data_IF_134930414396
#
_entry.id   IF_134930414396
#
_cell.length_a   1.000
_cell.length_b   1.000
_cell.length_c   1.000
_cell.angle_alpha   90.00
_cell.angle_beta   90.00
_cell.angle_gamma   90.00
#
_symmetry.space_group_name_H-M   'P 1'
#
loop_
_entity.id
_entity.type
_entity.pdbx_description
1 polymer ?
#
# COMPACT_ATOMS: atom_id res chain seq x y z
N UNK A 1 -2.84 22.64 0.97
CA UNK A 1 -2.76 21.88 1.97
C UNK A 1 -1.90 21.00 2.24
N UNK A 2 -0.49 20.90 2.65
CA UNK A 2 0.04 19.48 2.22
C UNK A 2 -0.38 18.33 3.41
N UNK A 3 -0.90 17.42 2.50
CA UNK A 3 -1.48 16.26 3.18
C UNK A 3 -0.22 15.49 4.43
N UNK A 4 -0.55 15.59 5.44
CA UNK A 4 0.27 14.63 6.60
C UNK A 4 0.80 13.10 6.22
N UNK A 5 -0.51 12.40 5.15
CA UNK A 5 -0.41 11.22 5.29
C UNK A 5 0.24 10.63 3.62
N UNK A 6 0.87 9.90 3.71
CA UNK A 6 1.38 9.53 1.97
C UNK A 6 1.09 8.11 1.74
N UNK A 7 0.94 7.71 0.57
CA UNK A 7 0.57 6.38 0.21
C UNK A 7 1.52 5.73 -0.34
N UNK A 8 1.98 4.21 0.99
CA UNK A 8 3.43 3.77 0.06
C UNK A 8 3.56 3.16 -0.97
N UNK A 9 2.32 3.13 -1.88
CA UNK A 9 2.83 2.54 -3.50
C UNK A 9 3.39 3.53 -4.12
N UNK A 10 2.50 4.51 -4.61
CA UNK A 10 2.31 5.64 -5.29
C UNK A 10 3.00 7.08 -4.71
N UNK A 11 3.06 7.44 -3.53
CA UNK A 11 3.58 8.69 -3.00
C UNK A 11 2.84 9.90 -2.80
N UNK A 12 1.38 9.70 -2.85
CA UNK A 12 0.60 10.99 -2.78
C UNK A 12 0.03 10.96 -1.59
N UNK A 13 0.06 12.85 -1.18
CA UNK A 13 -0.21 12.85 -0.23
C UNK A 13 -1.43 12.90 -0.09
N UNK A 14 -2.18 12.84 1.44
CA UNK A 14 -3.75 12.89 1.86
C UNK A 14 -3.87 13.75 3.45
N UNK A 15 -4.75 14.68 3.73
CA UNK A 15 -5.30 15.15 4.65
C UNK A 15 -5.78 14.59 6.17
N UNK A 16 -6.32 13.11 5.91
CA UNK A 16 -6.86 11.89 6.82
C UNK A 16 -6.32 10.79 5.89
N UNK A 17 -6.38 9.68 7.20
CA UNK A 17 -6.66 8.22 6.87
C UNK A 17 -7.42 7.71 6.00
N UNK A 18 -8.53 7.94 6.36
CA UNK A 18 -9.38 7.55 5.71
C UNK A 18 -9.20 7.73 4.04
N UNK A 19 -8.70 9.10 3.52
CA UNK A 19 -8.69 9.50 2.05
C UNK A 19 -7.88 8.11 1.62
N UNK A 20 -6.69 8.16 2.73
CA UNK A 20 -5.27 6.83 2.20
C UNK A 20 -5.82 5.53 2.10
N UNK A 21 -7.07 5.29 2.97
CA UNK A 21 -7.52 3.79 3.04
C UNK A 21 -8.18 3.54 1.38
N UNK A 22 -9.72 4.97 1.08
CA UNK A 22 -10.06 5.03 0.30
C UNK A 22 -9.25 4.68 -1.40
N UNK A 23 -8.38 5.55 -1.20
CA UNK A 23 -7.32 5.44 -2.24
C UNK A 23 -6.14 4.04 -2.18
N UNK A 24 -5.44 3.51 -1.52
CA UNK A 24 -5.47 2.02 -1.45
C UNK A 24 -6.58 0.94 -1.94
N UNK A 25 -7.65 0.78 -1.56
CA UNK A 25 -9.04 0.63 -2.29
C UNK A 25 -8.86 0.68 -3.88
N UNK A 26 -9.31 1.92 -4.10
CA UNK A 26 -9.35 2.12 -5.51
C UNK A 26 -8.39 2.36 -6.47
N UNK A 27 -6.95 2.74 -5.56
CA UNK A 27 -5.61 2.41 -6.66
C UNK A 27 -4.84 1.47 -6.87
N UNK A 28 -5.13 1.04 -5.67
CA UNK A 28 -4.40 -0.71 -5.40
C UNK A 28 -4.73 -1.43 -5.36
N UNK A 29 -6.33 -1.43 -5.70
CA UNK A 29 -7.10 -3.11 -4.75
C UNK A 29 -6.57 -3.45 -3.51
N UNK A 30 -6.30 -2.75 -2.67
CA UNK A 30 -5.91 -2.64 -1.26
C UNK A 30 -6.95 -3.19 -0.11
N UNK A 31 -7.85 -3.87 0.18
CA UNK A 31 -8.67 -3.12 0.86
C UNK A 31 -8.26 -3.33 2.48
N UNK A 32 -8.69 -2.40 3.46
CA UNK A 32 -7.90 -2.10 4.75
C UNK A 32 -8.97 -3.10 5.39
N UNK A 33 -8.40 -4.14 6.28
CA UNK A 33 -9.35 -4.87 6.99
C UNK A 33 -9.11 -4.07 8.57
N UNK A 34 -10.05 -4.31 9.11
CA UNK A 34 -10.25 -3.15 10.60
C UNK A 34 -11.33 -3.95 11.34
N UNK A 35 -10.90 -4.46 12.37
CA UNK A 35 -11.80 -4.93 13.45
C UNK A 35 -11.65 -4.14 15.02
N UNK A 36 -13.12 -4.14 15.58
CA UNK A 36 -13.07 -3.83 17.02
C UNK A 36 -13.26 -4.69 17.95
N UNK A 37 -12.36 -5.05 18.91
CA UNK A 37 -12.24 -5.50 20.40
C UNK A 37 -12.23 -5.41 21.26
N UNK A 38 -13.11 -5.55 22.48
CA UNK A 38 -12.91 -4.91 23.89
C UNK A 38 -12.22 -5.72 24.70
N UNK A 39 -11.83 -5.29 25.93
CA UNK A 39 -10.79 -5.99 26.87
C UNK A 39 -11.50 -5.38 28.01
N UNK A 40 -11.58 -6.50 29.26
CA UNK A 40 -12.09 -6.21 30.41
C UNK A 40 -11.20 -5.11 31.09
N UNK A 41 -9.17 -4.99 30.87
CA UNK A 41 -8.58 -4.30 31.42
C UNK A 41 -7.58 -3.81 30.49
N UNK A 42 -6.35 -2.76 30.89
CA UNK A 42 -5.48 -2.68 30.39
C UNK A 42 -4.39 -3.51 29.92
N UNK A 43 -4.82 -4.67 31.17
CA UNK A 43 -3.43 -5.60 31.08
C UNK A 43 -3.80 -6.78 30.12
N UNK A 44 -5.35 -7.08 30.26
CA UNK A 44 -5.96 -8.25 29.13
C UNK A 44 -5.36 -7.52 28.05
N UNK A 45 -5.48 -6.34 27.52
CA UNK A 45 -4.79 -5.71 26.30
C UNK A 45 -3.66 -5.89 25.95
N UNK A 46 -2.76 -5.47 26.39
CA UNK A 46 -1.34 -5.60 26.53
C UNK A 46 -0.95 -7.20 26.45
N UNK A 47 -1.78 -7.88 27.17
CA UNK A 47 -1.32 -9.34 27.30
C UNK A 47 -1.53 -9.78 25.25
N UNK A 48 -2.96 -9.36 25.10
CA UNK A 48 -3.16 -10.14 24.33
C UNK A 48 -2.33 -9.42 22.97
N UNK A 49 -2.43 -8.20 22.83
CA UNK A 49 -1.02 -7.14 21.82
C UNK A 49 -0.18 -8.12 22.06
N UNK A 50 0.66 -8.46 22.89
CA UNK A 50 1.92 -9.34 22.95
C UNK A 50 2.19 -10.78 22.50
N UNK A 51 0.87 -11.34 22.39
CA UNK A 51 0.61 -12.28 21.59
C UNK A 51 0.51 -12.22 20.00
N UNK A 52 -0.58 -11.12 20.08
CA UNK A 52 -0.37 -11.01 18.34
C UNK A 52 0.98 -10.15 17.75
N UNK A 53 1.91 -9.65 18.37
CA UNK A 53 3.05 -9.34 17.80
C UNK A 53 3.94 -10.36 18.00
N UNK A 54 4.23 -11.48 18.68
CA UNK A 54 5.10 -12.29 18.67
C UNK A 54 4.20 -13.10 17.25
N UNK A 55 2.76 -13.51 17.02
CA UNK A 55 2.83 -14.39 16.60
C UNK A 55 2.78 -13.99 15.00
N UNK A 56 2.35 -12.53 14.84
CA UNK A 56 2.33 -11.83 13.49
C UNK A 56 3.98 -11.35 13.23
N UNK A 57 4.98 -11.08 14.23
CA UNK A 57 6.44 -11.25 13.57
C UNK A 57 6.01 -9.99 13.59
N UNK A 58 5.41 -8.92 14.44
CA UNK A 58 5.21 -7.76 13.99
C UNK A 58 5.54 -7.07 15.86
N UNK A 59 6.21 -5.24 15.53
CA UNK A 59 5.80 -4.47 16.66
C UNK A 59 5.10 -2.97 16.47
N UNK A 60 4.80 -2.54 17.74
CA UNK A 60 3.62 -1.77 17.69
C UNK A 60 4.16 -0.93 18.91
N UNK A 61 4.38 0.62 18.65
CA UNK A 61 4.99 1.09 19.81
C UNK A 61 3.82 1.99 19.82
N UNK A 62 3.49 2.61 21.19
CA UNK A 62 2.52 3.35 22.18
C UNK A 62 2.99 4.73 21.60
N UNK A 63 2.08 5.41 21.09
CA UNK A 63 2.40 6.35 20.75
C UNK A 63 2.25 7.67 21.64
N UNK A 64 1.90 8.96 21.28
CA UNK A 64 1.61 9.77 22.00
C UNK A 64 0.02 9.29 23.04
N UNK A 65 0.00 9.83 24.45
CA UNK A 65 -1.23 9.71 25.24
C UNK A 65 -1.99 10.89 24.94
N UNK A 66 -3.05 10.68 24.45
CA UNK A 66 -3.73 11.87 24.37
C UNK A 66 -4.61 11.96 25.70
N UNK A 67 -4.75 12.49 26.57
CA UNK A 67 -5.36 12.60 28.07
C UNK A 67 -6.48 14.37 27.52
N UNK A 68 -7.19 14.10 28.22
CA UNK A 68 -8.64 14.80 28.62
C UNK A 68 -8.05 16.40 28.67
N UNK A 69 -8.23 17.43 28.55
CA UNK A 69 -7.90 18.58 29.00
C UNK A 69 -8.08 19.09 30.43
N UNK A 70 -7.45 19.07 31.29
CA UNK A 70 -7.72 19.36 32.73
C UNK A 70 -8.73 20.42 33.06
N UNK A 71 -9.66 20.33 33.96
CA UNK A 71 -10.70 21.14 34.13
C UNK A 71 -12.19 21.00 33.57
N UNK A 72 -12.43 19.89 32.62
CA UNK A 72 -13.30 19.57 31.58
C UNK A 72 -13.73 18.51 32.37
N UNK A 73 -15.50 18.70 32.85
CA UNK A 73 -16.34 17.74 33.77
C UNK A 73 -16.23 16.10 32.96
N UNK A 74 -16.05 15.51 33.80
CA UNK A 74 -15.64 13.59 32.79
C UNK A 74 -16.88 13.75 32.81
N UNK A 75 -17.58 13.29 31.56
CA UNK A 75 -18.59 12.51 31.31
C UNK A 75 -18.01 11.37 31.17
N UNK A 76 -18.89 10.48 31.65
CA UNK A 76 -18.49 8.66 32.28
C UNK A 76 -18.62 8.45 30.94
N UNK A 77 -19.04 8.54 29.52
CA UNK A 77 -18.69 7.78 28.03
C UNK A 77 -17.75 8.83 27.83
N UNK A 78 -16.82 9.59 28.05
CA UNK A 78 -15.25 10.04 27.56
C UNK A 78 -14.51 8.93 28.33
N UNK A 79 -13.53 8.84 27.15
CA UNK A 79 -12.21 7.49 27.93
C UNK A 79 -11.18 8.63 28.53
N UNK A 80 -11.00 7.75 29.45
CA UNK A 80 -9.98 8.24 30.88
C UNK A 80 -8.80 8.17 29.88
N UNK A 81 -8.48 7.61 29.22
CA UNK A 81 -6.83 7.92 28.14
C UNK A 81 -7.21 7.34 26.30
N UNK A 82 -6.53 8.11 25.42
CA UNK A 82 -6.60 7.60 24.17
C UNK A 82 -5.11 7.47 24.03
N UNK A 83 -4.97 5.80 23.48
CA UNK A 83 -3.12 5.60 22.88
C UNK A 83 -3.62 5.53 21.70
N UNK A 84 -2.97 6.26 20.45
CA UNK A 84 -2.77 5.37 19.37
C UNK A 84 -1.28 4.84 19.07
N UNK A 85 -1.76 3.67 18.54
CA UNK A 85 -0.31 2.76 18.81
C UNK A 85 -0.03 2.33 17.14
N UNK A 86 1.31 2.72 16.92
CA UNK A 86 1.60 2.54 15.47
C UNK A 86 2.56 1.61 15.21
N UNK A 87 2.15 0.81 14.63
CA UNK A 87 3.45 -0.40 13.35
C UNK A 87 4.33 0.34 13.32
N UNK A 88 6.02 -0.20 13.76
CA UNK A 88 7.21 0.28 13.81
C UNK A 88 7.70 -0.53 12.42
N UNK A 89 7.88 -1.61 12.01
CA UNK A 89 8.13 -2.41 11.31
C UNK A 89 7.80 -1.87 10.01
N UNK A 90 6.71 -1.45 9.98
CA UNK A 90 6.54 -0.67 8.06
C UNK A 90 6.65 0.62 7.84
N UNK A 91 7.27 1.18 9.05
CA UNK A 91 7.78 2.71 8.85
C UNK A 91 6.23 3.60 9.27
N UNK A 92 6.47 5.13 9.12
CA UNK A 92 5.57 5.74 9.37
C UNK A 92 4.25 6.11 8.45
N UNK A 93 4.35 5.32 7.28
CA UNK A 93 3.51 5.16 6.29
C UNK A 93 2.22 4.23 6.23
N UNK A 94 2.97 3.10 7.04
CA UNK A 94 2.21 1.96 7.46
C UNK A 94 0.33 2.46 8.15
N UNK A 95 -0.71 1.32 7.16
CA UNK A 95 -1.81 1.84 7.20
C UNK A 95 -2.26 0.92 8.02
N UNK A 96 -1.95 -0.02 8.96
CA UNK A 96 -2.10 -0.49 10.04
C UNK A 96 -1.59 -0.12 11.40
N UNK A 97 -2.24 0.15 12.37
CA UNK A 97 -2.70 0.88 13.71
C UNK A 97 -3.60 0.46 14.61
N UNK A 98 -3.07 0.75 15.94
CA UNK A 98 -4.26 0.42 16.76
C UNK A 98 -4.80 1.82 17.45
N UNK A 99 -5.75 1.71 17.93
CA UNK A 99 -6.67 2.74 18.65
C UNK A 99 -7.15 2.43 20.05
N UNK A 100 -6.55 2.45 21.13
CA UNK A 100 -7.08 1.98 22.16
C UNK A 100 -8.00 3.40 22.98
N UNK A 101 -8.89 2.79 23.48
CA UNK A 101 -10.16 4.24 24.36
C UNK A 101 -9.73 2.98 25.53
N UNK A 102 -9.36 3.56 26.67
CA UNK A 102 -9.62 3.24 28.14
C UNK A 102 -10.40 3.93 28.82
N UNK A 103 -11.19 3.32 29.42
CA UNK A 103 -12.63 3.76 30.23
C UNK A 103 -12.55 3.07 31.57
N UNK A 104 -13.41 3.15 32.48
CA UNK A 104 -13.38 2.67 33.43
C UNK A 104 -13.03 1.37 33.95
N UNK A 105 -13.82 0.64 33.17
CA UNK A 105 -14.57 -0.74 33.06
C UNK A 105 -14.00 -1.65 31.96
N UNK A 106 -13.57 -0.89 31.06
CA UNK A 106 -13.00 -1.64 29.73
C UNK A 106 -11.84 -1.18 28.77
N UNK A 107 -11.76 -1.69 28.38
CA UNK A 107 -11.01 -1.08 26.86
C UNK A 107 -11.53 -1.33 25.83
N UNK A 108 -11.77 -0.52 24.59
CA UNK A 108 -12.13 -0.54 23.75
C UNK A 108 -10.72 -0.59 22.48
N UNK A 109 -10.67 -0.83 21.84
CA UNK A 109 -9.60 -1.37 20.50
C UNK A 109 -10.12 -1.26 19.48
N UNK A 110 -10.00 0.17 18.44
CA UNK A 110 -9.92 -0.40 16.44
C UNK A 110 -8.39 -0.56 16.23
N UNK A 111 -8.67 -1.41 15.41
CA UNK A 111 -7.67 -2.23 14.92
C UNK A 111 -7.68 -2.37 13.63
N UNK A 112 -6.74 -1.83 13.04
CA UNK A 112 -6.67 -1.88 11.55
C UNK A 112 -5.35 -2.78 11.15
N UNK A 113 -5.34 -4.05 10.18
CA UNK A 113 -4.54 -4.71 10.35
C UNK A 113 -3.77 -4.69 8.80
N UNK A 114 -3.95 -4.27 8.18
CA UNK A 114 -3.67 -4.46 6.77
C UNK A 114 -1.94 -3.44 6.92
N UNK A 115 -1.36 -4.78 6.42
CA UNK A 115 0.30 -3.82 6.17
C UNK A 115 0.69 -3.58 4.76
N UNK A 116 1.45 -2.36 4.67
CA UNK A 116 1.74 -2.17 3.05
C UNK A 116 3.26 -2.37 2.73
N UNK A 117 3.99 -3.20 3.85
CA UNK A 117 5.46 -3.19 4.10
C UNK A 117 6.16 -3.42 3.40
N UNK A 118 5.27 -4.23 2.42
CA UNK A 118 5.67 -4.67 1.05
C UNK A 118 6.20 -4.06 0.16
N UNK A 119 4.80 -3.05 -0.40
CA UNK A 119 4.86 -2.04 -1.17
C UNK A 119 5.84 -0.78 -1.06
N UNK A 120 6.54 -0.77 -0.27
CA UNK A 120 7.27 0.43 0.57
C UNK A 120 8.73 -0.14 0.10
N UNK A 121 9.03 -1.47 0.61
CA UNK A 121 10.55 -2.03 0.61
C UNK A 121 10.45 -2.35 -1.51
N UNK A 122 9.54 -2.66 -1.85
CA UNK A 122 9.61 -2.89 -3.79
C UNK A 122 10.05 -1.15 -4.06
N UNK A 123 9.42 -0.46 -3.68
CA UNK A 123 9.38 0.87 -4.03
C UNK A 123 10.78 1.53 -3.38
N UNK A 124 11.61 0.96 -2.40
CA UNK A 124 12.74 1.64 -2.29
C UNK A 124 13.87 0.84 -2.74
N UNK A 125 12.90 -0.31 -3.32
CA UNK A 125 14.45 -0.96 -4.04
C UNK A 125 14.53 -0.25 -5.58
N UNK A 126 13.18 0.23 -6.04
CA UNK A 126 13.29 0.89 -7.40
C UNK A 126 13.79 2.06 -6.95
N UNK A 127 13.52 3.23 -6.54
CA UNK A 127 13.96 4.16 -6.15
C UNK A 127 15.58 4.18 -5.93
N UNK A 128 16.30 3.21 -5.38
CA UNK A 128 17.71 2.75 -5.23
C UNK A 128 18.00 2.47 -6.46
N UNK A 129 17.50 1.22 -7.23
CA UNK A 129 17.96 1.25 -8.71
C UNK A 129 18.08 2.02 -9.70
N UNK A 130 16.99 2.98 -10.13
CA UNK A 130 17.05 4.25 -10.29
C UNK A 130 18.11 5.16 -10.44
N UNK A 131 18.29 5.09 -9.21
CA UNK A 131 19.52 6.48 -8.79
C UNK A 131 20.57 5.79 -9.06
N UNK A 132 20.90 4.54 -9.08
CA UNK A 132 21.94 3.88 -9.95
C UNK A 132 22.99 4.22 -11.03
N UNK A 133 21.63 4.79 -11.73
CA UNK A 133 21.67 4.78 -12.90
C UNK A 133 22.04 6.02 -13.53
N UNK A 134 21.45 7.33 -13.03
CA UNK A 134 22.15 8.58 -13.30
C UNK A 134 23.32 8.77 -13.19
N UNK A 135 24.16 8.29 -12.20
CA UNK A 135 24.90 8.76 -12.00
C UNK A 135 26.61 8.14 -12.65
N UNK A 136 26.15 7.19 -14.00
CA UNK A 136 26.98 6.62 -14.64
C UNK A 136 27.17 7.38 -15.95
N UNK A 137 28.33 8.28 -15.17
CA UNK A 137 28.76 9.43 -16.58
C UNK A 137 28.98 8.65 -18.20
N UNK A 138 28.55 9.68 -18.77
CA UNK A 138 28.15 9.24 -20.49
C UNK A 138 29.89 9.34 -20.91
N UNK A 139 30.23 8.11 -21.38
CA UNK A 139 31.60 7.68 -22.40
C UNK A 139 31.14 6.02 -22.79
N UNK A 140 29.13 5.86 -22.87
CA UNK A 140 28.96 4.64 -23.54
C UNK A 140 29.14 5.16 -25.49
N UNK A 141 29.57 4.62 -25.92
CA UNK A 141 29.61 4.73 -27.74
C UNK A 141 28.22 4.38 -27.92
N UNK A 142 27.90 5.93 -29.20
CA UNK A 142 26.59 5.84 -29.39
C UNK A 142 26.31 4.26 -30.54
N UNK A 143 26.13 3.43 -29.76
CA UNK A 143 25.29 2.13 -29.88
C UNK A 143 24.23 2.27 -30.86
N UNK A 144 24.07 1.47 -31.89
CA UNK A 144 22.65 1.58 -33.09
C UNK A 144 21.49 1.14 -32.05
N UNK A 145 20.55 2.00 -32.45
CA UNK A 145 19.24 1.81 -32.23
C UNK A 145 19.29 0.54 -31.68
N UNK A 146 18.37 0.26 -30.18
CA UNK A 146 17.74 -1.09 -30.30
C UNK A 146 17.00 -1.71 -30.74
N UNK A 147 16.69 -3.13 -31.16
CA UNK A 147 16.10 -4.11 -32.15
C UNK A 147 14.80 -3.71 -31.45
N UNK A 148 13.89 -3.42 -32.76
CA UNK A 148 12.04 -2.95 -32.36
C UNK A 148 11.40 -4.11 -31.39
N UNK A 149 12.20 -5.48 -31.50
CA UNK A 149 12.09 -6.53 -31.05
C UNK A 149 11.75 -5.81 -29.22
N UNK A 150 12.37 -5.48 -28.60
CA UNK A 150 12.72 -5.14 -27.13
C UNK A 150 11.69 -4.45 -26.06
N UNK A 151 10.74 -3.65 -27.62
CA UNK A 151 9.88 -2.93 -27.08
C UNK A 151 8.71 -3.48 -27.25
N UNK A 152 8.50 -4.56 -27.70
CA UNK A 152 7.22 -5.65 -27.83
C UNK A 152 7.16 -6.51 -26.70
N UNK A 153 7.97 -7.02 -25.80
CA UNK A 153 8.24 -7.63 -24.71
C UNK A 153 7.82 -6.65 -23.72
N UNK A 154 8.14 -5.12 -23.49
CA UNK A 154 7.17 -4.45 -22.45
C UNK A 154 5.68 -4.40 -22.81
N UNK A 155 5.42 -4.58 -23.71
CA UNK A 155 3.97 -4.22 -24.22
C UNK A 155 2.92 -5.36 -24.14
N UNK A 156 3.96 -6.68 -24.09
CA UNK A 156 2.85 -7.86 -23.55
C UNK A 156 2.65 -7.89 -22.17
N UNK A 157 3.79 -7.92 -21.49
CA UNK A 157 3.87 -7.68 -20.11
C UNK A 157 2.91 -6.88 -19.54
N UNK A 158 2.59 -5.34 -20.17
CA UNK A 158 1.83 -4.23 -19.04
C UNK A 158 0.46 -5.46 -19.59
N UNK A 159 -0.26 -5.81 -21.06
CA UNK A 159 -0.94 -6.10 -21.08
C UNK A 159 -1.74 -7.54 -20.19
N UNK A 160 -0.84 -8.37 -19.67
CA UNK A 160 -0.89 -9.54 -19.09
C UNK A 160 -1.00 -8.71 -17.18
N UNK A 161 -0.63 -7.52 -17.06
CA UNK A 161 -0.86 -6.93 -15.71
C UNK A 161 -2.23 -6.31 -15.51
N UNK A 162 -2.85 -5.51 -16.51
CA UNK A 162 -3.99 -4.95 -16.63
C UNK A 162 -4.83 -6.02 -16.60
N UNK A 163 -4.84 -7.28 -17.39
CA UNK A 163 -5.67 -8.68 -17.47
C UNK A 163 -6.24 -9.27 -16.25
N UNK A 164 -4.74 -9.20 -15.16
CA UNK A 164 -4.69 -10.19 -14.20
C UNK A 164 -5.42 -9.12 -13.09
N UNK A 165 -5.57 -7.68 -13.12
CA UNK A 165 -6.08 -6.39 -12.04
C UNK A 165 -7.76 -6.13 -12.49
N UNK A 166 -8.15 -6.57 -13.46
CA UNK A 166 -9.83 -6.26 -13.91
C UNK A 166 -10.02 -7.40 -13.94
N UNK A 167 -11.82 -6.62 -13.63
CA UNK A 167 -12.85 -8.14 -13.39
C UNK A 167 -13.44 -8.31 -14.61
N UNK A 168 -12.20 -8.92 -15.78
CA UNK A 168 -13.04 -9.27 -16.91
C UNK A 168 -13.64 -10.91 -16.94
N UNK A 169 -14.21 -11.13 -18.06
CA UNK A 169 -14.57 -12.47 -18.00
C UNK A 169 -13.32 -13.17 -18.68
N UNK A 170 -13.85 -15.04 -18.13
CA UNK A 170 -12.82 -15.16 -19.14
C UNK A 170 -12.69 -15.24 -20.60
N UNK A 171 -13.98 -15.03 -21.17
CA UNK A 171 -14.06 -14.94 -22.69
C UNK A 171 -13.27 -13.60 -23.55
N UNK A 172 -13.33 -12.51 -22.26
CA UNK A 172 -12.56 -11.48 -22.53
C UNK A 172 -11.05 -11.16 -22.82
N UNK A 173 -10.56 -11.88 -21.16
CA UNK A 173 -9.28 -12.20 -21.44
C UNK A 173 -8.64 -13.11 -22.70
N UNK A 174 -9.15 -13.74 -22.79
CA UNK A 174 -9.38 -14.58 -24.38
C UNK A 174 -9.49 -14.15 -25.28
N UNK A 175 -10.33 -13.11 -25.91
CA UNK A 175 -10.31 -12.38 -26.81
C UNK A 175 -9.34 -11.34 -26.87
N UNK A 176 -9.07 -10.72 -25.85
CA UNK A 176 -7.60 -9.45 -25.91
C UNK A 176 -6.38 -10.59 -25.87
N UNK A 177 -6.21 -11.99 -25.26
CA UNK A 177 -4.48 -12.86 -25.69
C UNK A 177 -4.61 -12.93 -26.91
N UNK A 178 -5.80 -13.48 -27.92
CA UNK A 178 -5.51 -13.40 -29.30
C UNK A 178 -5.60 -12.35 -29.68
N UNK A 179 -5.82 -11.28 -29.85
CA UNK A 179 -5.34 -9.82 -30.47
C UNK A 179 -3.80 -9.48 -30.28
N UNK A 180 -3.29 -9.93 -28.86
CA UNK A 180 -2.21 -9.36 -29.00
C UNK A 180 -1.32 -10.45 -29.49
N UNK A 181 -1.37 -11.65 -29.48
CA UNK A 181 -0.63 -12.69 -30.15
C UNK A 181 -0.76 -12.13 -31.88
N UNK A 182 -2.02 -11.96 -32.80
CA UNK A 182 -2.30 -11.74 -33.50
C UNK A 182 -1.49 -10.26 -34.57
N UNK A 183 -1.03 -9.34 -32.84
CA UNK A 183 -0.36 -8.35 -33.62
C UNK A 183 1.01 -8.19 -33.47
N UNK A 184 1.44 -9.67 -32.55
CA UNK A 184 2.78 -10.20 -32.38
C UNK A 184 3.05 -10.60 -34.04
N UNK A 185 2.76 -11.54 -34.27
CA UNK A 185 2.64 -12.20 -35.96
C UNK A 185 2.63 -11.20 -36.17
N UNK A 186 1.98 -10.08 -36.79
CA UNK A 186 2.43 -8.94 -38.01
C UNK A 186 3.54 -8.36 -37.61
N UNK A 187 3.74 -7.76 -36.41
CA UNK A 187 4.93 -7.55 -35.97
C UNK A 187 6.28 -8.36 -36.70
N UNK A 188 6.47 -9.43 -36.18
CA UNK A 188 7.49 -10.07 -37.05
C UNK A 188 7.44 -10.62 -38.53
N UNK A 189 6.58 -10.43 -39.13
CA UNK A 189 6.23 -10.50 -40.46
C UNK A 189 6.43 -9.25 -41.14
N UNK A 190 6.99 -8.13 -40.16
CA UNK A 190 7.39 -6.64 -40.93
C UNK A 190 6.08 -6.21 -42.05
N UNK A 191 5.05 -6.20 -41.14
CA UNK A 191 3.88 -5.49 -42.13
C UNK A 191 3.06 -4.52 -41.31
N UNK A 192 4.14 -4.10 -40.11
CA UNK A 192 3.50 -3.24 -39.35
C UNK A 192 3.08 -1.47 -39.81
N UNK A 193 3.32 -1.70 -40.95
CA UNK A 193 3.16 -0.13 -41.87
C UNK A 193 2.53 1.19 -41.49
N UNK A 194 0.91 0.16 -41.57
CA UNK A 194 0.00 1.28 -41.75
C UNK A 194 -0.96 1.03 -40.61
N UNK A 195 -0.67 0.87 -39.84
CA UNK A 195 -1.20 0.53 -37.67
C UNK A 195 -1.24 1.86 -37.15
N UNK A 196 -1.24 2.93 -37.78
CA UNK A 196 -1.76 4.77 -37.56
C UNK A 196 -3.59 4.85 -36.80
N UNK A 197 -3.79 5.16 -36.06
CA UNK A 197 -5.05 5.50 -35.73
C UNK A 197 -5.44 6.65 -36.30
#
# INVERSE_FOLDING_TARGET
MEGKFSCPGCGEKFISTQRVERHLQVKHGIKVESEQLTFKDMKSFRQWKSEYEKENKLYYSFGNVRRPKRGSVPDPSTPKATFNIQCRVCGPWCPSRMVAKEYETLVELSFWKTHTGQLYRERKQREETENKFSDSDSDTPLLDEPPKIVRLIGYVENILYILKTSNYTDSQCLAMALSANKLGELALQGEYKDLSP
#
